data_IF_751452645735
#
_entry.id   IF_751452645735
#
_cell.length_a   1.000
_cell.length_b   1.000
_cell.length_c   1.000
_cell.angle_alpha   90.00
_cell.angle_beta   90.00
_cell.angle_gamma   90.00
#
_symmetry.space_group_name_H-M   'P 1'
#
loop_
_entity.id
_entity.type
_entity.pdbx_description
1 polymer ?
#
# COMPACT_ATOMS: atom_id res chain seq x y z
N UNK A 1 -15.99 20.06 40.68
CA UNK A 1 -16.12 20.39 39.74
C UNK A 1 -14.86 20.00 38.75
N UNK A 2 -13.49 20.10 39.48
CA UNK A 2 -12.25 19.92 39.01
C UNK A 2 -11.84 18.52 38.30
N UNK A 3 -12.14 17.12 38.98
CA UNK A 3 -12.00 16.16 39.17
C UNK A 3 -12.98 16.02 37.33
N UNK A 4 -14.12 16.74 37.12
CA UNK A 4 -14.51 16.38 35.97
C UNK A 4 -13.74 17.12 34.57
N UNK A 5 -12.91 17.99 35.30
CA UNK A 5 -12.61 18.89 34.05
C UNK A 5 -11.08 18.41 33.89
N UNK A 6 -10.27 17.35 34.50
CA UNK A 6 -9.19 17.09 35.02
C UNK A 6 -9.55 15.36 33.84
N UNK A 7 -10.71 14.22 33.70
CA UNK A 7 -11.38 13.58 33.14
C UNK A 7 -11.37 14.25 31.60
N UNK A 8 -11.84 15.17 31.64
CA UNK A 8 -12.31 15.62 29.96
C UNK A 8 -10.79 16.01 29.53
N UNK A 9 -10.03 16.67 29.95
CA UNK A 9 -8.75 16.93 29.56
C UNK A 9 -7.92 15.39 29.09
N UNK A 10 -7.69 14.47 30.33
CA UNK A 10 -7.55 13.25 29.70
C UNK A 10 -7.98 12.26 28.86
N UNK A 11 -8.98 12.56 28.28
CA UNK A 11 -10.24 12.13 27.32
C UNK A 11 -9.61 13.05 25.72
N UNK A 12 -9.28 14.04 25.77
CA UNK A 12 -8.60 14.83 24.78
C UNK A 12 -6.77 14.55 24.21
N UNK A 13 -6.60 13.74 25.20
CA UNK A 13 -4.80 13.34 25.03
C UNK A 13 -5.07 12.24 24.54
N UNK A 14 -6.04 11.23 24.15
CA UNK A 14 -6.11 10.02 23.88
C UNK A 14 -6.30 9.45 22.60
N UNK A 15 -6.57 10.76 21.46
CA UNK A 15 -7.21 10.23 20.08
C UNK A 15 -5.66 10.57 19.57
N UNK A 16 -4.42 10.40 19.15
CA UNK A 16 -3.43 10.89 18.59
C UNK A 16 -3.32 9.29 17.80
N UNK A 17 -3.74 8.74 17.02
CA UNK A 17 -3.47 7.29 16.39
C UNK A 17 -3.12 7.72 14.42
N UNK A 18 -2.44 6.67 14.54
CA UNK A 18 -1.97 7.05 13.45
C UNK A 18 -2.12 6.09 12.54
N UNK A 19 -2.80 6.12 11.57
CA UNK A 19 -3.58 5.33 10.20
C UNK A 19 -2.66 4.79 9.51
N UNK A 20 -3.72 3.20 9.88
CA UNK A 20 -2.09 2.32 8.60
C UNK A 20 -2.86 2.34 7.85
N UNK A 21 -3.07 1.77 6.23
CA UNK A 21 -4.00 1.69 5.48
C UNK A 21 -2.98 0.29 4.56
N UNK A 22 -3.03 -0.63 4.38
CA UNK A 22 -2.52 -2.10 3.92
C UNK A 22 -3.69 -2.41 2.74
N UNK A 23 -2.68 -2.31 1.17
CA UNK A 23 -3.13 -2.82 0.41
C UNK A 23 -1.95 -3.71 -0.38
N UNK A 24 -2.69 -4.30 -1.72
CA UNK A 24 -1.97 -5.37 -2.36
C UNK A 24 -2.10 -6.65 -1.79
N UNK A 25 -0.94 -7.70 -1.49
CA UNK A 25 -0.77 -8.37 -1.12
C UNK A 25 -0.72 -8.55 0.61
N UNK A 26 -1.64 -9.72 1.48
CA UNK A 26 -1.79 -9.30 2.52
C UNK A 26 -0.41 -9.13 3.28
N UNK A 27 -0.45 -8.14 4.56
CA UNK A 27 1.29 -8.23 4.81
C UNK A 27 1.69 -9.37 5.59
N UNK A 28 0.29 -9.73 6.27
CA UNK A 28 1.19 -11.35 7.12
C UNK A 28 1.61 -12.60 6.06
N UNK A 29 1.25 -12.67 5.02
CA UNK A 29 1.57 -13.34 3.77
C UNK A 29 2.61 -13.04 3.00
N UNK A 30 3.53 -11.78 3.24
CA UNK A 30 4.74 -11.51 2.33
C UNK A 30 5.86 -12.76 2.78
N UNK A 31 5.61 -12.97 4.25
CA UNK A 31 6.68 -14.02 4.23
C UNK A 31 6.89 -15.38 3.58
N UNK A 32 5.68 -15.39 3.27
CA UNK A 32 5.53 -16.88 2.27
C UNK A 32 6.40 -16.70 0.96
N UNK A 33 6.92 -15.17 0.22
CA UNK A 33 7.80 -15.04 -0.69
C UNK A 33 8.93 -15.65 -0.82
N UNK A 34 9.65 -16.45 0.66
CA UNK A 34 10.89 -16.37 0.76
C UNK A 34 10.95 -18.18 0.15
N UNK A 35 9.47 -18.73 0.44
CA UNK A 35 9.27 -20.10 -0.64
C UNK A 35 9.76 -20.35 -1.78
N UNK A 36 9.37 -18.98 -2.81
CA UNK A 36 9.89 -18.87 -4.07
C UNK A 36 11.39 -19.39 -4.43
N UNK A 37 11.37 -20.21 -5.33
CA UNK A 37 13.26 -20.21 -5.81
C UNK A 37 13.19 -20.31 -7.33
N UNK A 38 14.67 -20.49 -7.97
CA UNK A 38 14.58 -20.45 -9.36
C UNK A 38 14.30 -22.18 -9.58
N UNK A 39 13.53 -22.15 -10.66
CA UNK A 39 13.09 -23.34 -11.29
C UNK A 39 11.84 -23.67 -11.00
N UNK A 40 11.18 -23.03 -9.86
CA UNK A 40 9.39 -23.34 -9.75
C UNK A 40 9.28 -23.06 -10.88
N UNK A 41 7.64 -23.88 -11.19
CA UNK A 41 7.05 -23.70 -12.52
C UNK A 41 5.86 -22.88 -11.85
N UNK A 42 5.05 -21.25 -12.55
CA UNK A 42 4.22 -20.51 -12.62
C UNK A 42 2.96 -21.10 -11.40
N UNK A 43 2.76 -22.76 -11.44
CA UNK A 43 1.44 -23.42 -11.06
C UNK A 43 1.93 -23.66 -9.76
N UNK A 44 2.81 -24.20 -9.63
CA UNK A 44 3.77 -24.21 -8.20
C UNK A 44 3.83 -22.44 -7.31
N UNK A 45 4.51 -21.69 -8.03
CA UNK A 45 4.29 -20.46 -7.69
C UNK A 45 2.46 -19.88 -7.10
N UNK A 46 1.42 -20.46 -7.96
CA UNK A 46 0.13 -20.04 -7.49
C UNK A 46 -0.37 -20.37 -6.63
N UNK A 47 0.18 -22.06 -6.52
CA UNK A 47 -0.25 -22.93 -5.27
C UNK A 47 0.42 -22.57 -4.12
N UNK A 48 1.35 -21.56 -3.97
CA UNK A 48 2.07 -21.15 -2.83
C UNK A 48 1.99 -19.67 -1.91
N UNK A 49 1.48 -18.96 -3.15
CA UNK A 49 1.83 -17.09 -2.62
C UNK A 49 0.48 -16.95 -3.51
N UNK A 50 -0.22 -17.62 -3.87
CA UNK A 50 -1.99 -17.30 -4.96
C UNK A 50 -1.45 -16.49 -6.31
N UNK A 51 -2.35 -15.65 -6.97
CA UNK A 51 -1.75 -14.63 -7.96
C UNK A 51 -1.34 -13.80 -7.80
N UNK A 52 -0.39 -13.24 -8.69
CA UNK A 52 -0.05 -12.20 -9.06
C UNK A 52 -0.60 -10.98 -8.79
N UNK A 53 -0.21 -9.46 -8.08
CA UNK A 53 -1.06 -8.43 -8.58
C UNK A 53 -0.79 -7.63 -9.70
N UNK A 54 0.19 -8.09 -10.41
CA UNK A 54 0.17 -7.38 -12.21
C UNK A 54 1.46 -8.28 -12.42
N UNK A 55 0.44 -8.39 -14.04
CA UNK A 55 1.61 -9.59 -14.71
C UNK A 55 1.43 -8.58 -15.90
N UNK A 56 3.01 -8.61 -16.55
CA UNK A 56 3.65 -8.01 -17.89
C UNK A 56 4.09 -9.13 -18.62
N UNK A 57 3.52 -9.48 -19.30
CA UNK A 57 4.51 -10.46 -20.39
C UNK A 57 4.67 -11.83 -19.48
N UNK A 58 6.06 -12.06 -19.39
CA UNK A 58 6.49 -13.18 -18.61
C UNK A 58 7.12 -12.95 -17.16
N UNK A 59 6.86 -11.40 -16.27
CA UNK A 59 7.19 -10.84 -15.57
C UNK A 59 6.19 -10.57 -15.03
N UNK A 60 6.18 -11.18 -13.44
CA UNK A 60 4.97 -11.21 -12.49
C UNK A 60 5.25 -10.05 -11.15
N UNK A 61 4.41 -9.32 -10.47
CA UNK A 61 4.30 -8.28 -9.78
C UNK A 61 3.52 -8.73 -8.64
N UNK A 62 4.21 -9.28 -7.10
CA UNK A 62 3.60 -9.45 -6.30
C UNK A 62 3.66 -7.89 -5.20
N UNK A 63 2.69 -7.21 -4.81
CA UNK A 63 2.67 -5.82 -3.96
C UNK A 63 2.18 -5.99 -3.23
N UNK A 64 2.93 -5.51 -2.28
CA UNK A 64 2.28 -4.95 -0.72
C UNK A 64 2.93 -3.72 -0.27
N UNK A 65 2.01 -2.93 -0.20
CA UNK A 65 2.27 -1.73 0.80
C UNK A 65 1.17 -1.21 1.38
N UNK A 66 1.70 -0.17 2.44
CA UNK A 66 1.19 0.26 4.17
C UNK A 66 1.33 1.88 3.49
N UNK A 67 0.36 2.45 3.77
CA UNK A 67 0.42 3.86 3.83
C UNK A 67 -0.04 4.06 5.37
N UNK A 68 0.91 5.09 5.52
CA UNK A 68 1.04 6.04 6.77
C UNK A 68 0.18 7.40 7.11
N UNK A 69 -1.23 7.51 7.38
CA UNK A 69 -1.62 9.05 7.80
C UNK A 69 -1.55 9.22 8.61
N UNK A 70 -0.99 10.40 9.05
CA UNK A 70 -1.09 11.61 10.36
C UNK A 70 -1.49 12.41 10.17
N UNK A 71 -2.65 12.32 11.00
CA UNK A 71 -4.09 12.82 11.24
C UNK A 71 -4.09 14.38 11.56
N UNK A 72 -3.30 15.17 11.65
CA UNK A 72 -2.62 16.03 11.43
C UNK A 72 -1.79 16.28 10.40
N UNK A 73 -1.78 17.35 9.41
CA UNK A 73 -1.19 17.63 8.80
C UNK A 73 -1.06 16.80 7.58
N UNK A 74 -1.84 15.87 6.82
CA UNK A 74 -2.20 15.37 5.48
C UNK A 74 -0.74 14.76 5.12
N UNK A 75 0.74 14.71 5.25
CA UNK A 75 1.55 13.91 5.26
C UNK A 75 1.43 12.45 5.27
N UNK A 76 1.62 11.62 4.23
CA UNK A 76 1.34 10.15 3.67
C UNK A 76 2.56 10.29 3.42
N UNK A 77 3.00 8.96 4.44
CA UNK A 77 4.31 7.96 4.12
C UNK A 77 3.75 7.07 3.56
N UNK A 78 4.70 6.24 2.64
CA UNK A 78 4.31 5.07 2.16
C UNK A 78 5.60 4.07 2.23
N UNK A 79 5.45 2.60 2.54
CA UNK A 79 6.68 1.35 2.36
C UNK A 79 5.65 0.66 1.81
N UNK A 80 6.60 0.06 1.20
CA UNK A 80 6.44 -1.07 0.12
C UNK A 80 7.03 -2.31 0.04
N UNK A 81 6.55 -3.09 -0.34
CA UNK A 81 7.70 -4.70 -0.49
C UNK A 81 7.22 -5.16 -2.00
N UNK A 82 7.74 -5.50 -2.77
CA UNK A 82 7.23 -5.80 -3.93
C UNK A 82 8.46 -6.86 -4.44
N UNK A 83 7.45 -8.43 -4.84
CA UNK A 83 8.57 -9.36 -5.07
C UNK A 83 8.17 -9.61 -6.64
N UNK A 84 9.02 -9.47 -7.52
CA UNK A 84 9.29 -9.24 -8.81
C UNK A 84 9.75 -11.02 -8.97
N UNK A 85 8.98 -11.87 -9.69
CA UNK A 85 9.39 -13.65 -10.66
C UNK A 85 9.59 -12.57 -11.79
N UNK A 86 10.16 -13.66 -12.42
CA UNK A 86 10.74 -13.21 -14.54
C UNK A 86 10.53 -15.03 -14.60
N UNK A 87 9.68 -15.41 -15.13
CA UNK A 87 9.39 -17.11 -16.34
C UNK A 87 10.35 -16.64 -17.39
N UNK A 88 10.89 -17.87 -17.73
CA UNK A 88 11.16 -18.88 -18.96
C UNK A 88 9.66 -18.84 -19.93
N UNK A 89 9.79 -18.04 -21.11
CA UNK A 89 8.73 -18.09 -21.79
C UNK A 89 8.02 -19.58 -22.53
N UNK A 90 9.44 -20.41 -22.62
CA UNK A 90 9.19 -21.93 -23.02
C UNK A 90 9.35 -23.03 -21.92
N UNK A 91 9.55 -22.58 -21.01
CA UNK A 91 9.49 -23.75 -19.64
C UNK A 91 8.26 -23.67 -18.86
N UNK A 92 8.31 -22.30 -18.25
CA UNK A 92 7.13 -21.44 -17.78
C UNK A 92 7.82 -21.88 -16.16
N UNK A 93 9.26 -21.68 -15.80
CA UNK A 93 10.38 -21.55 -14.58
C UNK A 93 10.77 -20.44 -14.27
N UNK A 94 10.30 -19.91 -12.96
CA UNK A 94 11.06 -18.86 -12.38
C UNK A 94 11.86 -18.75 -13.31
N UNK A 95 13.09 -17.85 -13.73
CA UNK A 95 14.20 -17.74 -14.00
C UNK A 95 15.20 -16.41 -13.00
N UNK A 96 14.39 -16.03 -12.36
CA UNK A 96 14.67 -14.68 -11.63
C UNK A 96 13.85 -14.20 -10.40
N UNK A 97 14.24 -13.80 -9.10
CA UNK A 97 13.55 -13.59 -8.03
C UNK A 97 13.95 -12.93 -7.44
N UNK A 98 13.46 -11.23 -7.67
CA UNK A 98 13.83 -9.92 -7.04
C UNK A 98 12.78 -9.11 -5.64
N UNK A 99 13.53 -9.39 -4.82
CA UNK A 99 12.61 -8.77 -3.65
C UNK A 99 13.19 -6.91 -3.60
N UNK A 100 12.42 -6.31 -3.93
CA UNK A 100 12.60 -4.96 -4.20
C UNK A 100 11.80 -4.19 -2.81
N UNK A 101 12.30 -3.61 -1.93
CA UNK A 101 11.52 -2.96 -0.86
C UNK A 101 12.25 -1.54 -0.55
N UNK A 102 10.94 -0.77 -0.48
CA UNK A 102 11.29 0.45 -0.44
C UNK A 102 10.67 1.17 0.97
N UNK A 103 11.65 1.36 1.67
CA UNK A 103 11.40 1.83 2.96
C UNK A 103 10.81 2.86 2.69
N UNK A 104 9.99 3.33 3.99
CA UNK A 104 9.15 4.82 4.40
C UNK A 104 9.99 5.82 4.01
N UNK A 105 8.77 6.61 3.11
CA UNK A 105 9.03 7.52 2.32
C UNK A 105 7.80 8.15 2.22
N UNK A 106 8.41 10.02 1.97
CA UNK A 106 6.84 10.98 1.95
C UNK A 106 6.20 10.40 0.87
N UNK A 107 5.07 10.14 0.35
CA UNK A 107 4.42 10.39 -0.51
C UNK A 107 4.27 11.76 -1.11
N UNK A 108 5.44 11.83 -2.19
CA UNK A 108 5.13 13.04 -3.10
C UNK A 108 3.92 13.34 -3.80
N UNK A 109 3.27 14.57 -3.21
CA UNK A 109 2.00 15.30 -3.94
C UNK A 109 2.12 14.85 -5.39
N UNK A 110 1.69 13.94 -6.26
CA UNK A 110 1.06 14.00 -7.45
C UNK A 110 0.79 15.51 -8.00
N UNK A 111 1.45 15.95 -8.89
CA UNK A 111 0.77 17.24 -9.41
C UNK A 111 -0.70 16.81 -10.47
N UNK A 112 -1.60 17.05 -9.19
CA UNK A 112 -2.85 16.69 -10.45
C UNK A 112 -3.05 17.37 -11.67
N UNK A 113 -3.13 16.49 -12.52
CA UNK A 113 -3.34 16.85 -13.91
C UNK A 113 -5.02 17.07 -13.91
N UNK A 114 -5.41 17.90 -14.24
CA UNK A 114 -7.02 18.32 -15.00
C UNK A 114 -7.52 17.48 -15.57
N UNK A 115 -8.07 15.82 -15.30
CA UNK A 115 -8.32 15.37 -15.62
C UNK A 115 -9.96 15.55 -15.32
N UNK A 116 -11.29 15.32 -16.42
CA UNK A 116 -12.58 15.93 -16.11
C UNK A 116 -12.89 14.39 -15.09
N UNK A 117 -13.10 14.37 -13.58
CA UNK A 117 -13.38 13.07 -13.13
C UNK A 117 -15.01 12.90 -12.86
N UNK A 118 -15.57 12.41 -14.24
CA UNK A 118 -17.13 12.38 -14.28
C UNK A 118 -17.66 11.48 -13.37
N UNK A 119 -17.28 11.14 -11.96
CA UNK A 119 -17.55 10.52 -11.32
C UNK A 119 -18.02 10.42 -9.84
N UNK A 120 -17.66 11.59 -9.22
CA UNK A 120 -17.23 12.06 -7.96
C UNK A 120 -18.24 13.14 -7.82
N UNK A 121 -19.33 12.91 -6.77
CA UNK A 121 -20.13 13.98 -6.45
C UNK A 121 -19.51 14.14 -5.36
N UNK A 122 -18.70 15.11 -5.46
CA UNK A 122 -17.24 15.94 -4.05
C UNK A 122 -18.95 16.51 -3.26
N UNK A 123 -18.33 16.07 -1.69
CA UNK A 123 -19.47 16.53 -1.12
C UNK A 123 -19.37 18.33 -0.73
N UNK A 124 -20.31 18.90 -0.07
CA UNK A 124 -19.84 20.56 -0.08
C UNK A 124 -18.65 20.83 0.69
N UNK A 125 -18.11 19.82 1.74
CA UNK A 125 -17.41 20.24 2.43
C UNK A 125 -15.59 20.19 1.64
N UNK A 126 -15.57 19.12 1.07
CA UNK A 126 -14.66 18.90 0.07
C UNK A 126 -14.48 19.89 -0.92
N UNK A 127 -15.73 20.54 -1.45
CA UNK A 127 -15.61 21.41 -2.22
C UNK A 127 -14.74 22.71 -1.58
N UNK A 128 -15.44 23.35 -0.17
CA UNK A 128 -14.77 24.64 0.23
C UNK A 128 -13.33 24.68 0.78
N UNK A 129 -12.73 23.16 0.90
CA UNK A 129 -11.35 23.08 1.79
C UNK A 129 -10.33 23.32 0.30
N UNK A 130 -11.02 22.96 -1.09
CA UNK A 130 -10.05 22.73 -2.25
C UNK A 130 -9.78 24.49 -2.53
N UNK A 131 -11.40 25.69 -2.16
CA UNK A 131 -11.44 26.71 -2.63
C UNK A 131 -9.77 27.95 -1.57
N UNK A 132 -10.05 26.86 -0.72
CA UNK A 132 -9.07 27.91 0.80
C UNK A 132 -8.05 27.35 0.32
N UNK A 133 -6.86 26.80 -0.91
CA UNK A 133 -5.44 26.58 -1.01
C UNK A 133 -5.20 26.95 -2.48
#
# INVERSE_FOLDING_TARGET
>A
MLTRVICIALFLLSSCGTIVIHHGYPASEVNLWNNIKIGDLSSQVIQRIGDPCVIEENVWYYVAYSIYKKRFFSAKEYESLVLKLTFDSQTDKVIDVQNIKVDRKNLTKLSMKNTSVTGIHDSLLRKFDNKLK
#
